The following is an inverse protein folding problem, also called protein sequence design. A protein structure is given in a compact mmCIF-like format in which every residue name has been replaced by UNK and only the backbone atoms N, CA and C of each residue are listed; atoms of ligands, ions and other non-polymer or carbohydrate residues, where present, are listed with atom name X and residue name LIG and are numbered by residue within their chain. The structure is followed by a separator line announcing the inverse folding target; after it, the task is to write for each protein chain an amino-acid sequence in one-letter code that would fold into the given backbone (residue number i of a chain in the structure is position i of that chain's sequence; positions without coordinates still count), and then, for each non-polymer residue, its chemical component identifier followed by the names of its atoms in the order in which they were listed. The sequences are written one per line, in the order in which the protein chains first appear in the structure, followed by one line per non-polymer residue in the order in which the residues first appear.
data_IF_241834716040
#
_entry.id   IF_241834716040
#
_cell.length_a   1.000
_cell.length_b   1.000
_cell.length_c   1.000
_cell.angle_alpha   90.00
_cell.angle_beta   90.00
_cell.angle_gamma   90.00
#
_symmetry.space_group_name_H-M   'P 1'
#
loop_
_entity.id
_entity.type
_entity.pdbx_description
1 polymer ?
#
# COMPACT_ATOMS: atom_id res chain seq x y z
N UNK A 1 -15.26 -18.43 34.64
CA UNK A 1 -14.58 -18.18 33.74
C UNK A 1 -13.54 -16.86 34.00
N UNK A 2 -12.44 -17.08 33.11
CA UNK A 2 -11.01 -16.43 33.04
C UNK A 2 -11.21 -14.85 32.98
N UNK A 3 -11.18 -14.00 33.36
CA UNK A 3 -11.76 -12.32 32.73
C UNK A 3 -10.72 -12.44 31.84
N UNK A 4 -11.18 -11.74 30.95
CA UNK A 4 -9.88 -11.22 29.57
C UNK A 4 -9.10 -10.21 30.29
N UNK A 5 -7.59 -10.38 30.08
CA UNK A 5 -6.70 -9.55 30.76
C UNK A 5 -6.99 -8.28 29.54
N UNK A 6 -7.50 -8.28 28.74
CA UNK A 6 -7.86 -7.39 27.40
C UNK A 6 -9.27 -6.76 27.53
N UNK A 7 -8.76 -5.49 27.89
CA UNK A 7 -10.42 -4.54 28.25
C UNK A 7 -11.54 -4.77 27.12
N UNK A 8 -12.46 -4.66 27.50
CA UNK A 8 -13.94 -4.97 27.31
C UNK A 8 -13.75 -3.47 25.99
N UNK A 9 -13.41 -3.69 24.34
CA UNK A 9 -13.56 -2.94 23.35
C UNK A 9 -14.75 -2.72 22.76
N UNK A 10 -14.81 -1.64 22.17
CA UNK A 10 -16.32 -1.10 21.62
C UNK A 10 -16.04 -2.09 20.36
N UNK A 11 -15.19 -1.41 19.47
CA UNK A 11 -14.49 -2.10 18.23
C UNK A 11 -13.29 -2.61 18.52
N UNK A 12 -12.88 -3.72 18.15
CA UNK A 12 -11.85 -4.40 17.45
C UNK A 12 -11.54 -4.14 16.20
N UNK A 13 -9.99 -3.70 15.48
CA UNK A 13 -9.70 -3.43 13.77
C UNK A 13 -8.53 -4.14 13.87
N UNK A 14 -8.86 -5.33 13.19
CA UNK A 14 -7.77 -6.52 12.45
C UNK A 14 -6.91 -5.75 11.86
N UNK A 15 -5.76 -5.72 11.69
CA UNK A 15 -4.74 -4.95 10.82
C UNK A 15 -4.52 -3.54 10.97
N UNK A 16 -3.04 -2.87 10.95
CA UNK A 16 -2.76 -1.68 11.14
C UNK A 16 -2.12 -1.11 9.80
N UNK A 17 -2.65 -1.69 8.89
CA UNK A 17 -2.60 -1.09 7.13
C UNK A 17 -3.34 0.13 7.20
N UNK A 18 -2.98 0.92 6.11
CA UNK A 18 -3.60 1.98 5.76
C UNK A 18 -5.21 2.49 6.27
N UNK A 19 -6.03 0.89 6.03
CA UNK A 19 -7.63 1.08 5.83
C UNK A 19 -7.47 0.94 7.27
N UNK A 20 -6.93 -0.15 7.97
CA UNK A 20 -7.17 -0.09 9.64
C UNK A 20 -6.81 1.13 10.04
N UNK A 21 -5.60 1.89 10.07
CA UNK A 21 -5.25 2.78 10.94
C UNK A 21 -6.28 4.10 10.76
N UNK A 22 -6.48 4.38 9.42
CA UNK A 22 -7.64 5.58 8.99
C UNK A 22 -8.76 5.41 9.82
N UNK A 23 -9.56 4.08 9.48
CA UNK A 23 -10.90 3.51 10.13
C UNK A 23 -10.76 3.63 11.96
N UNK A 24 -9.62 3.28 12.55
CA UNK A 24 -9.16 3.49 13.88
C UNK A 24 -9.43 4.91 14.22
N UNK A 25 -8.82 5.64 13.25
CA UNK A 25 -9.07 7.10 13.71
C UNK A 25 -10.18 7.81 13.79
N UNK A 26 -11.00 7.56 12.21
CA UNK A 26 -12.40 8.12 12.35
C UNK A 26 -13.34 7.39 13.18
N UNK A 27 -12.99 5.99 13.99
CA UNK A 27 -13.87 5.78 15.19
C UNK A 27 -13.39 6.42 16.51
N UNK A 28 -11.89 6.71 16.49
CA UNK A 28 -11.69 7.13 18.00
C UNK A 28 -12.03 8.80 17.75
N UNK A 29 -12.04 9.44 16.80
CA UNK A 29 -12.73 10.81 16.50
C UNK A 29 -14.11 10.80 17.00
N UNK A 30 -15.16 10.21 17.37
CA UNK A 30 -16.02 9.43 17.60
C UNK A 30 -16.51 9.53 18.62
N UNK A 31 -15.35 9.01 19.82
CA UNK A 31 -15.48 8.56 21.30
C UNK A 31 -15.49 7.17 21.00
N UNK A 32 -15.33 6.43 20.18
CA UNK A 32 -16.00 4.20 20.24
C UNK A 32 -14.40 4.47 20.54
N UNK A 33 -14.48 3.31 22.16
CA UNK A 33 -12.93 2.92 22.06
C UNK A 33 -13.09 1.83 21.58
N UNK A 34 -11.44 2.27 20.57
CA UNK A 34 -10.98 0.96 19.46
C UNK A 34 -9.61 0.85 19.37
N UNK A 35 -9.65 -0.39 19.13
CA UNK A 35 -7.71 -1.30 19.22
C UNK A 35 -7.55 -1.48 18.22
N UNK A 36 -6.32 -1.57 17.90
CA UNK A 36 -5.67 -1.91 16.56
C UNK A 36 -5.10 -3.55 16.93
N UNK A 37 -5.17 -4.53 15.93
CA UNK A 37 -4.79 -6.00 16.55
C UNK A 37 -4.12 -6.44 14.99
N UNK A 38 -2.50 -5.86 14.75
CA UNK A 38 -1.85 -6.26 14.26
C UNK A 38 -0.81 -7.43 14.32
N UNK A 39 -0.92 -8.30 13.36
CA UNK A 39 0.30 -9.65 13.51
C UNK A 39 1.81 -9.24 13.35
N UNK A 40 2.14 -8.32 12.49
CA UNK A 40 3.47 -7.74 12.41
C UNK A 40 3.85 -7.22 13.73
N UNK A 41 5.08 -7.47 13.98
CA UNK A 41 6.26 -6.88 14.98
C UNK A 41 6.24 -5.33 14.53
N UNK A 42 6.90 -5.25 13.44
CA UNK A 42 7.67 -4.57 13.12
C UNK A 42 6.77 -3.55 12.02
N UNK A 43 7.18 -2.27 11.27
CA UNK A 43 6.04 -1.70 9.84
C UNK A 43 7.26 -2.65 9.10
N UNK A 44 6.62 -3.24 7.80
CA UNK A 44 6.61 -3.76 6.84
C UNK A 44 7.95 -2.73 5.94
N UNK A 45 9.05 -2.89 5.33
CA UNK A 45 9.49 -2.07 4.66
C UNK A 45 9.24 -2.48 3.12
N UNK A 46 8.32 -3.70 3.13
CA UNK A 46 7.90 -4.15 1.26
C UNK A 46 6.70 -3.32 1.20
N UNK A 47 6.93 -2.13 0.29
CA UNK A 47 6.07 -1.16 -0.39
C UNK A 47 5.51 -1.50 -0.98
N UNK A 48 4.02 -2.13 -0.95
CA UNK A 48 3.19 -2.94 -2.23
C UNK A 48 2.70 -1.21 -2.71
N UNK A 49 2.29 0.12 -2.18
CA UNK A 49 1.76 0.93 -2.74
C UNK A 49 2.50 2.17 -2.81
N UNK A 50 2.72 2.59 -4.00
CA UNK A 50 3.39 4.19 -4.18
C UNK A 50 2.51 5.00 -3.91
N UNK A 51 1.07 4.97 -4.90
CA UNK A 51 0.44 6.10 -4.90
C UNK A 51 -0.42 6.86 -4.53
N UNK A 52 -0.97 7.79 -4.33
CA UNK A 52 -2.45 8.29 -3.50
C UNK A 52 -3.19 9.42 -4.59
N UNK A 53 -4.37 8.99 -4.53
CA UNK A 53 -5.10 9.95 -6.02
C UNK A 53 -5.46 10.74 -5.08
N UNK A 54 -5.95 12.19 -5.94
CA UNK A 54 -6.59 13.35 -5.60
C UNK A 54 -7.36 13.37 -4.57
N UNK A 55 -8.45 12.16 -4.85
CA UNK A 55 -9.87 11.69 -3.93
C UNK A 55 -8.94 11.37 -2.41
N UNK A 56 -8.20 10.33 -2.25
CA UNK A 56 -7.28 10.31 -1.14
C UNK A 56 -7.28 11.34 -0.29
N UNK A 57 -6.08 12.33 -1.24
CA UNK A 57 -5.37 13.12 -0.77
C UNK A 57 -6.53 14.31 -0.35
N UNK A 58 -7.80 14.66 -0.81
CA UNK A 58 -8.74 15.25 -0.33
C UNK A 58 -9.22 15.08 0.97
N UNK A 59 -9.52 13.53 1.17
CA UNK A 59 -10.40 12.64 2.61
C UNK A 59 -8.81 12.88 3.58
N UNK A 60 -7.72 13.13 3.24
CA UNK A 60 -6.86 13.09 4.34
C UNK A 60 -6.77 14.40 4.74
N UNK A 61 -6.74 15.66 3.61
CA UNK A 61 -6.98 17.20 4.02
C UNK A 61 -8.33 17.40 4.63
N UNK A 62 -9.46 16.79 4.81
CA UNK A 62 -10.58 17.15 5.58
C UNK A 62 -10.12 16.61 7.34
N UNK A 63 -9.03 16.09 7.36
CA UNK A 63 -8.54 15.62 8.65
C UNK A 63 -7.63 16.14 8.96
N UNK A 64 -6.68 17.11 8.15
CA UNK A 64 -5.81 17.45 8.36
C UNK A 64 -4.62 17.21 8.64
N UNK A 65 -4.30 16.04 7.69
CA UNK A 65 -3.03 15.02 7.37
C UNK A 65 -2.45 15.51 6.14
N UNK A 66 -3.24 15.70 5.06
CA UNK A 66 -2.31 16.13 4.16
C UNK A 66 -1.35 16.93 4.04
N UNK A 67 -0.92 17.79 4.74
CA UNK A 67 0.42 18.38 4.74
C UNK A 67 1.35 17.42 4.99
N UNK A 68 1.24 16.52 6.04
CA UNK A 68 2.22 15.51 6.71
C UNK A 68 2.56 14.65 5.73
N UNK A 69 1.30 14.47 4.86
CA UNK A 69 1.51 13.21 3.72
C UNK A 69 2.19 13.46 2.65
N UNK A 70 2.11 14.63 2.16
CA UNK A 70 2.73 15.55 1.24
C UNK A 70 4.38 15.98 1.50
N UNK A 71 4.56 15.97 2.12
CA UNK A 71 6.12 16.29 2.60
C UNK A 71 6.85 14.93 2.68
N UNK A 72 6.38 13.34 2.65
CA UNK A 72 6.91 12.37 2.35
C UNK A 72 6.77 11.65 0.99
N UNK A 73 6.66 12.43 0.03
CA UNK A 73 6.47 12.24 -1.14
C UNK A 73 6.18 13.48 -2.15
N UNK A 74 6.26 12.83 -3.53
CA UNK A 74 6.50 13.99 -4.66
C UNK A 74 5.50 14.19 -5.92
N UNK A 75 4.75 15.14 -5.98
CA UNK A 75 3.77 15.27 -6.90
C UNK A 75 4.12 14.99 -8.19
N UNK A 76 3.26 14.08 -8.79
CA UNK A 76 3.14 13.91 -10.55
C UNK A 76 1.83 14.54 -11.09
N UNK A 77 2.33 15.63 -12.16
CA UNK A 77 1.29 16.31 -12.70
C UNK A 77 0.70 15.42 -13.69
N UNK A 78 1.86 14.70 -14.71
CA UNK A 78 0.72 13.93 -15.53
C UNK A 78 1.00 12.80 -15.74
N UNK A 79 0.51 11.64 -16.50
CA UNK A 79 0.53 10.62 -16.84
C UNK A 79 0.46 10.43 -18.28
N UNK A 80 1.13 9.15 -19.03
CA UNK A 80 1.14 8.94 -20.28
C UNK A 80 0.60 7.39 -20.18
N UNK A 81 -0.76 7.06 -20.30
CA UNK A 81 -1.25 6.48 -20.12
C UNK A 81 -1.31 5.32 -21.22
N UNK A 82 -0.94 5.95 -22.29
CA UNK A 82 -0.50 5.01 -23.76
C UNK A 82 0.43 5.88 -24.62
N UNK A 83 1.40 5.00 -25.42
CA UNK A 83 2.24 5.23 -26.25
C UNK A 83 2.13 6.90 -27.23
N UNK A 84 3.05 8.19 -26.75
CA UNK A 84 2.56 8.52 -27.37
C UNK A 84 1.29 9.84 -26.92
N UNK A 85 1.22 9.48 -25.69
CA UNK A 85 -0.26 10.61 -25.24
C UNK A 85 0.55 10.91 -23.83
N UNK A 86 0.45 12.19 -23.37
CA UNK A 86 0.79 12.68 -21.98
C UNK A 86 -0.55 13.29 -22.03
N UNK A 87 -0.82 13.16 -20.64
CA UNK A 87 -2.35 14.08 -19.77
C UNK A 87 -1.78 15.19 -18.56
N UNK A 88 -2.27 16.07 -19.07
CA UNK A 88 -1.88 17.24 -17.80
C UNK A 88 -3.29 17.02 -16.89
N UNK A 89 -2.82 16.42 -15.27
CA UNK A 89 -4.20 16.14 -14.74
C UNK A 89 -4.58 17.75 -14.27
N UNK A 90 -3.53 18.25 -14.32
CA UNK A 90 -3.42 20.24 -13.86
C UNK A 90 -4.77 20.74 -14.46
N UNK A 91 -4.72 20.15 -15.77
CA UNK A 91 -5.51 20.97 -17.15
C UNK A 91 -6.96 19.96 -17.32
N UNK A 92 -6.95 18.79 -17.16
CA UNK A 92 -8.26 17.77 -16.96
C UNK A 92 -8.83 18.01 -16.12
N UNK A 93 -8.22 18.28 -14.74
CA UNK A 93 -8.75 17.66 -13.63
C UNK A 93 -9.09 18.61 -12.76
N UNK A 94 -10.56 19.29 -12.37
CA UNK A 94 -11.08 20.34 -11.55
C UNK A 94 -10.88 20.38 -10.07
N UNK A 95 -9.94 19.43 -9.70
CA UNK A 95 -9.95 18.98 -7.96
C UNK A 95 -8.75 19.69 -7.54
N UNK A 96 -8.90 19.36 -5.87
CA UNK A 96 -7.85 20.11 -5.27
C UNK A 96 -6.52 20.17 -5.37
N UNK A 97 -6.16 18.56 -5.34
CA UNK A 97 -4.85 17.86 -5.73
C UNK A 97 -5.01 17.45 -7.14
N UNK A 98 -4.51 18.24 -8.22
CA UNK A 98 -4.93 17.51 -9.75
C UNK A 98 -3.57 16.96 -9.46
N UNK A 99 -3.08 15.79 -8.79
CA UNK A 99 -1.79 14.93 -9.45
C UNK A 99 -2.19 13.76 -8.44
N UNK A 100 -0.66 12.91 -8.34
CA UNK A 100 -0.81 11.89 -7.69
C UNK A 100 0.14 11.86 -6.70
N UNK A 101 0.38 11.68 -5.82
CA UNK A 101 0.95 11.67 -5.38
C UNK A 101 2.04 10.40 -4.91
N UNK A 102 3.22 10.35 -5.12
CA UNK A 102 4.00 9.43 -5.38
C UNK A 102 4.83 9.70 -3.46
N UNK A 103 4.59 8.62 -2.75
CA UNK A 103 4.41 8.06 -1.48
C UNK A 103 4.42 6.40 -1.04
N UNK A 104 5.44 6.27 0.02
CA UNK A 104 5.80 4.97 -0.21
C UNK A 104 4.75 4.50 0.92
N UNK A 105 4.01 3.59 1.10
CA UNK A 105 3.09 2.95 1.41
C UNK A 105 3.29 3.33 3.63
N UNK A 106 4.48 3.32 3.68
CA UNK A 106 5.12 3.17 5.00
C UNK A 106 5.25 4.69 5.34
N UNK A 107 4.84 5.65 4.50
CA UNK A 107 5.34 7.28 4.45
C UNK A 107 3.57 7.37 5.02
N UNK A 108 2.49 6.81 4.23
CA UNK A 108 1.53 7.31 4.45
C UNK A 108 1.02 6.62 6.08
N UNK A 109 1.12 5.28 5.79
CA UNK A 109 1.13 4.31 7.72
C UNK A 109 1.87 5.32 8.97
N UNK A 110 2.50 5.79 8.45
CA UNK A 110 3.08 6.65 9.92
C UNK A 110 2.37 7.41 10.59
N UNK A 111 1.89 8.71 8.81
CA UNK A 111 0.96 9.70 9.24
C UNK A 111 -0.14 9.41 10.06
N UNK A 112 -1.14 7.95 9.28
CA UNK A 112 -1.69 7.55 10.16
C UNK A 112 -1.62 6.91 11.38
N UNK A 113 -0.53 6.30 11.81
CA UNK A 113 -0.18 5.62 12.80
C UNK A 113 0.29 6.78 13.80
N UNK A 114 0.31 8.22 13.97
CA UNK A 114 1.09 8.97 14.78
C UNK A 114 -0.40 9.80 14.96
N UNK A 115 -1.54 9.54 13.96
CA UNK A 115 -2.69 10.11 14.06
C UNK A 115 -3.52 9.47 15.37
N UNK A 116 -3.55 8.13 14.88
CA UNK A 116 -4.50 6.95 15.94
C UNK A 116 -3.86 7.30 17.10
N UNK A 117 -2.40 7.39 17.38
CA UNK A 117 -1.58 7.46 19.15
C UNK A 117 -2.40 8.89 19.46
N UNK A 118 -2.04 10.41 19.13
CA UNK A 118 -2.48 11.02 19.71
C UNK A 118 -4.27 11.15 19.61
N UNK A 119 -4.88 9.99 19.32
CA UNK A 119 -6.39 10.06 19.67
C UNK A 119 -6.95 9.10 20.55
N UNK A 120 -5.38 8.56 21.14
CA UNK A 120 -5.43 7.57 22.32
C UNK A 120 -5.64 5.72 21.28
N UNK A 121 -5.60 5.94 20.20
CA UNK A 121 -5.62 4.62 19.63
C UNK A 121 -4.54 3.39 20.55
N UNK A 122 -4.74 2.41 20.58
CA UNK A 122 -4.01 1.57 20.87
C UNK A 122 -3.38 0.57 19.78
N UNK A 123 -2.36 0.55 19.07
CA UNK A 123 -1.68 -0.51 18.08
C UNK A 123 -1.34 -1.74 19.08
N UNK A 124 -1.63 -2.71 18.81
CA UNK A 124 -1.06 -3.85 19.68
C UNK A 124 -0.51 -4.78 18.21
N UNK A 125 0.85 -4.80 18.57
CA UNK A 125 1.62 -5.50 17.55
C UNK A 125 1.74 -6.91 17.79
N UNK A 126 2.07 -8.09 16.90
CA UNK A 126 2.37 -9.05 17.47
C UNK A 126 0.85 -9.99 17.74
N UNK A 127 -0.02 -9.51 17.21
CA UNK A 127 -1.55 -9.20 17.61
C UNK A 127 -1.82 -10.47 16.79
N UNK A 128 -2.20 -11.82 16.37
CA UNK A 128 -2.40 -12.35 15.40
C UNK A 128 -3.66 -12.65 15.38
N UNK A 129 -4.66 -12.58 15.06
CA UNK A 129 -6.11 -13.20 15.13
C UNK A 129 -6.32 -14.85 14.63
N UNK A 130 -6.33 -15.16 15.33
CA UNK A 130 -6.24 -16.93 14.70
C UNK A 130 -7.86 -17.69 15.11
N UNK A 131 -8.68 -17.24 16.14
CA UNK A 131 -10.11 -17.36 16.02
C UNK A 131 -10.95 -16.18 16.75
N UNK A 132 -12.17 -16.38 15.88
CA UNK A 132 -13.25 -15.48 16.29
C UNK A 132 -14.60 -16.49 16.56
N UNK A 133 -15.51 -16.01 17.59
CA UNK A 133 -17.14 -16.35 18.04
C UNK A 133 -17.31 -15.20 18.54
N UNK A 134 -18.81 -15.24 18.00
CA UNK A 134 -19.94 -14.51 18.13
C UNK A 134 -20.66 -14.71 18.83
N UNK A 135 -20.83 -14.06 19.51
CA UNK A 135 -22.41 -14.21 20.75
C UNK A 135 -23.43 -13.52 20.61
N UNK A 136 -24.35 -14.58 19.20
CA UNK A 136 -25.36 -13.66 18.73
C UNK A 136 -26.70 -13.53 19.77
N UNK A 137 -26.74 -13.97 20.37
CA UNK A 137 -27.67 -14.91 21.32
C UNK A 137 -28.17 -13.47 22.77
N UNK A 138 -27.35 -12.56 22.50
CA UNK A 138 -27.77 -11.46 23.91
C UNK A 138 -27.73 -9.85 23.56
N UNK A 139 -28.45 -9.56 24.29
CA UNK A 139 -29.23 -7.95 23.49
C UNK A 139 -27.66 -7.31 23.89
N UNK A 140 -26.85 -7.57 24.65
CA UNK A 140 -25.42 -7.40 24.45
C UNK A 140 -24.00 -8.12 23.95
N UNK A 141 -24.53 -9.04 23.34
CA UNK A 141 -23.32 -9.89 22.72
C UNK A 141 -22.13 -8.84 22.04
N UNK A 142 -21.09 -9.65 21.50
CA UNK A 142 -20.26 -9.39 21.16
C UNK A 142 -19.15 -10.60 20.61
N UNK A 143 -18.09 -10.19 20.16
CA UNK A 143 -17.16 -10.92 19.36
C UNK A 143 -15.68 -11.06 20.59
N UNK A 144 -15.83 -12.48 20.78
CA UNK A 144 -14.64 -12.87 21.28
C UNK A 144 -13.55 -13.66 20.71
N UNK A 145 -12.34 -13.03 20.49
CA UNK A 145 -10.85 -13.28 19.62
C UNK A 145 -10.04 -13.76 20.21
N UNK A 146 -9.72 -14.76 19.61
CA UNK A 146 -8.35 -15.34 19.95
C UNK A 146 -7.52 -14.93 19.08
N UNK A 147 -6.18 -14.89 19.65
CA UNK A 147 -5.10 -14.55 19.64
C UNK A 147 -3.76 -15.62 19.08
N UNK A 148 -2.90 -15.92 18.03
CA UNK A 148 -2.09 -16.87 18.17
C UNK A 148 -1.46 -16.98 19.30
N UNK A 149 -1.28 -16.29 20.36
CA UNK A 149 -0.53 -16.85 21.32
C UNK A 149 -1.54 -17.14 22.99
N UNK A 150 -2.76 -17.41 22.16
CA UNK A 150 -3.70 -17.89 23.17
C UNK A 150 -4.47 -17.23 23.84
N UNK A 151 -4.13 -15.46 24.03
CA UNK A 151 -5.36 -14.72 24.71
C UNK A 151 -6.18 -14.52 24.13
N UNK A 152 -7.12 -14.30 24.39
CA UNK A 152 -8.43 -13.81 24.18
C UNK A 152 -8.64 -12.35 24.71
N UNK A 153 -9.43 -11.50 23.76
CA UNK A 153 -9.87 -9.95 23.37
C UNK A 153 -11.07 -10.19 23.24
N UNK A 154 -12.02 -9.39 24.36
CA UNK A 154 -13.49 -9.43 23.69
C UNK A 154 -13.86 -7.74 23.27
N UNK A 155 -14.81 -7.73 22.43
CA UNK A 155 -14.90 -6.04 21.64
C UNK A 155 -16.91 -6.34 21.18
N UNK A 156 -17.39 -5.32 21.41
CA UNK A 156 -19.03 -5.25 20.98
C UNK A 156 -18.42 -5.81 19.23
N UNK A 157 -17.48 -4.73 18.49
CA UNK A 157 -17.36 -5.19 16.31
C UNK A 157 -15.82 -6.13 16.44
N UNK A 158 -15.94 -6.17 15.81
CA UNK A 158 -14.93 -6.61 14.89
C UNK A 158 -14.82 -6.24 13.55
N UNK A 159 -13.43 -5.56 12.95
CA UNK A 159 -13.56 -5.06 11.38
C UNK A 159 -12.23 -5.69 11.06
N UNK A 160 -12.51 -6.78 9.70
CA UNK A 160 -11.09 -7.15 8.92
C UNK A 160 -10.60 -5.90 8.58
N UNK A 161 -9.30 -5.13 8.44
CA UNK A 161 -8.71 -4.85 7.95
C UNK A 161 -7.26 -5.20 7.56
N UNK A 162 -7.36 -6.38 7.19
CA UNK A 162 -6.35 -7.39 7.40
C UNK A 162 -5.94 -7.81 5.90
N UNK A 163 -6.36 -7.15 5.08
CA UNK A 163 -5.70 -7.46 3.73
C UNK A 163 -5.91 -8.38 2.89
N UNK A 164 -5.34 -9.12 1.58
CA UNK A 164 -6.17 -9.58 0.40
C UNK A 164 -6.53 -11.32 0.87
N UNK A 165 -5.50 -11.54 2.16
CA UNK A 165 -5.14 -12.80 2.97
C UNK A 165 -5.93 -12.70 4.24
N UNK A 166 -6.87 -11.87 4.24
CA UNK A 166 -7.96 -11.81 6.04
C UNK A 166 -8.14 -13.03 6.13
N UNK A 167 -7.90 -12.93 7.51
CA UNK A 167 -7.90 -14.18 8.30
C UNK A 167 -9.65 -14.28 9.52
N UNK A 168 -9.71 -12.80 8.84
CA UNK A 168 -11.30 -11.99 9.60
C UNK A 168 -12.48 -12.78 8.84
N UNK A 169 -12.34 -12.49 6.94
CA UNK A 169 -12.78 -13.06 6.32
C UNK A 169 -13.15 -14.39 6.04
N UNK A 170 -11.57 -15.24 5.99
CA UNK A 170 -12.06 -16.81 6.29
C UNK A 170 -12.63 -17.40 7.59
N UNK A 171 -12.50 -16.71 8.78
CA UNK A 171 -13.11 -17.47 9.83
C UNK A 171 -14.53 -17.33 9.78
N UNK A 172 -14.70 -15.95 9.27
CA UNK A 172 -16.18 -16.07 8.93
C UNK A 172 -16.98 -16.33 7.65
N UNK A 173 -15.82 -18.15 7.26
CA UNK A 173 -16.68 -18.46 5.62
C UNK A 173 -17.09 -17.52 4.98
N UNK A 174 -16.55 -16.54 4.40
CA UNK A 174 -17.32 -15.43 3.73
C UNK A 174 -16.42 -15.95 2.57
N UNK A 175 -17.29 -16.33 1.39
CA UNK A 175 -16.53 -16.43 -0.08
C UNK A 175 -15.85 -15.15 -0.59
N UNK A 176 -14.80 -15.40 -1.17
CA UNK A 176 -14.07 -14.59 -2.13
C UNK A 176 -14.18 -14.71 -3.71
N UNK A 177 -15.11 -14.27 -4.07
CA UNK A 177 -15.81 -14.83 -5.39
C UNK A 177 -15.11 -13.52 -6.42
N UNK A 178 -14.50 -13.84 -7.25
CA UNK A 178 -13.54 -12.76 -8.22
C UNK A 178 -12.49 -13.72 -9.15
N UNK A 179 -12.19 -12.67 -10.43
CA UNK A 179 -11.46 -13.22 -11.05
C UNK A 179 -9.96 -12.65 -11.36
N UNK A 180 -9.18 -13.81 -11.41
CA UNK A 180 -7.49 -13.53 -11.03
C UNK A 180 -7.14 -12.59 -12.78
N UNK A 181 -6.94 -11.77 -12.48
CA UNK A 181 -6.09 -11.40 -13.83
C UNK A 181 -4.88 -11.72 -14.42
N UNK A 182 -4.50 -12.44 -15.17
CA UNK A 182 -3.18 -12.84 -15.74
C UNK A 182 -2.48 -11.40 -16.13
N UNK A 183 -2.70 -10.60 -15.13
CA UNK A 183 -1.43 -9.69 -15.55
C UNK A 183 -0.31 -9.14 -14.86
N UNK A 184 0.51 -9.77 -15.01
CA UNK A 184 2.33 -9.79 -14.31
C UNK A 184 2.82 -8.51 -14.52
N UNK A 185 3.08 -8.22 -13.32
CA UNK A 185 4.05 -6.71 -12.97
C UNK A 185 5.14 -6.86 -11.94
N UNK A 186 6.70 -7.09 -12.48
CA UNK A 186 7.58 -7.63 -11.69
C UNK A 186 8.13 -6.13 -11.02
N UNK A 187 8.38 -6.59 -9.13
CA UNK A 187 8.65 -5.56 -8.83
C UNK A 187 10.44 -5.69 -8.25
N UNK A 188 11.31 -5.00 -8.55
CA UNK A 188 12.76 -4.78 -7.91
C UNK A 188 12.73 -3.32 -7.07
N UNK A 189 13.55 -3.73 -5.92
CA UNK A 189 13.65 -2.95 -5.13
C UNK A 189 15.33 -2.77 -5.51
N UNK A 190 16.40 -1.67 -5.97
CA UNK A 190 17.67 -1.09 -6.66
C UNK A 190 18.11 -0.27 -5.98
N UNK A 191 19.18 -0.69 -6.20
CA UNK A 191 20.28 0.56 -6.28
C UNK A 191 20.74 1.04 -7.70
N UNK A 192 20.92 2.33 -8.21
CA UNK A 192 20.81 2.91 -9.73
C UNK A 192 22.31 3.21 -9.71
N UNK A 193 23.33 2.63 -10.58
CA UNK A 193 24.87 3.53 -10.39
C UNK A 193 24.28 4.53 -11.26
N UNK A 194 23.18 5.30 -12.26
CA UNK A 194 23.06 6.35 -12.24
C UNK A 194 21.74 6.57 -12.32
N UNK A 195 21.27 6.95 -11.48
CA UNK A 195 19.97 7.78 -11.10
C UNK A 195 19.64 8.43 -12.21
N UNK A 196 18.27 8.66 -12.87
CA UNK A 196 17.68 9.33 -13.11
C UNK A 196 17.79 11.02 -12.70
N UNK A 197 17.84 12.12 -13.35
CA UNK A 197 17.59 13.38 -12.84
C UNK A 197 16.34 13.68 -12.53
N UNK A 198 15.43 12.96 -13.08
CA UNK A 198 13.94 13.23 -13.05
C UNK A 198 13.52 12.50 -11.80
N UNK A 199 12.88 13.11 -10.50
CA UNK A 199 11.94 12.63 -9.70
C UNK A 199 11.31 11.31 -9.64
N UNK A 200 10.88 10.92 -10.77
CA UNK A 200 10.14 10.07 -11.69
C UNK A 200 10.79 9.22 -13.19
N UNK A 201 11.08 8.27 -13.38
CA UNK A 201 11.05 7.80 -14.52
C UNK A 201 10.01 6.86 -14.83
N UNK A 202 9.94 7.36 -16.32
CA UNK A 202 8.59 6.66 -16.87
C UNK A 202 8.42 6.04 -18.39
N UNK A 203 8.96 5.45 -18.95
CA UNK A 203 8.55 4.99 -20.42
C UNK A 203 7.77 3.72 -20.61
N UNK A 204 6.60 3.95 -21.96
CA UNK A 204 5.54 3.29 -22.31
C UNK A 204 6.23 3.08 -23.98
N UNK A 205 5.96 1.78 -24.31
CA UNK A 205 6.22 1.55 -25.54
C UNK A 205 5.37 0.19 -25.82
N UNK A 206 5.50 -0.46 -26.86
CA UNK A 206 4.45 -1.14 -27.40
C UNK A 206 4.57 -2.92 -26.69
N UNK A 207 6.41 -2.94 -26.50
CA UNK A 207 6.15 -4.25 -25.10
C UNK A 207 6.18 -3.89 -23.74
N UNK A 208 6.00 -3.23 -23.31
CA UNK A 208 5.36 -2.68 -22.00
C UNK A 208 6.10 -1.38 -21.40
N UNK A 209 5.53 -1.30 -19.92
CA UNK A 209 5.46 0.10 -19.00
C UNK A 209 6.64 -0.34 -18.02
N UNK A 210 7.51 1.04 -17.80
CA UNK A 210 8.76 0.79 -16.93
C UNK A 210 8.44 2.14 -16.17
N UNK A 211 8.68 2.06 -14.78
CA UNK A 211 8.48 2.80 -13.86
C UNK A 211 9.64 2.71 -12.62
N UNK A 212 10.27 3.76 -12.51
CA UNK A 212 11.55 3.61 -11.60
C UNK A 212 11.29 4.80 -10.81
N UNK A 213 10.91 4.94 -9.33
CA UNK A 213 10.64 5.42 -8.12
C UNK A 213 11.87 5.95 -7.16
N UNK A 214 11.67 6.78 -6.53
CA UNK A 214 12.89 6.84 -5.46
C UNK A 214 12.70 6.62 -4.39
N UNK A 215 12.95 5.89 -3.34
CA UNK A 215 12.30 6.36 -2.05
C UNK A 215 12.98 7.28 -1.11
N UNK A 216 14.06 7.77 -1.59
CA UNK A 216 14.64 9.13 -0.68
C UNK A 216 15.87 8.56 0.17
N UNK A 217 16.32 7.08 -0.12
CA UNK A 217 17.39 7.02 0.62
C UNK A 217 18.35 6.28 -0.34
N UNK A 218 18.74 6.52 -1.40
CA UNK A 218 19.47 5.99 -2.58
C UNK A 218 19.05 4.54 -2.75
N UNK A 219 17.56 3.91 -2.60
CA UNK A 219 16.88 2.69 -3.19
C UNK A 219 15.87 3.27 -4.22
N UNK A 220 16.06 2.40 -5.27
CA UNK A 220 14.80 3.07 -5.77
C UNK A 220 14.02 1.42 -6.25
N UNK A 221 12.28 2.05 -6.64
CA UNK A 221 11.86 0.67 -6.90
C UNK A 221 11.43 0.73 -8.63
N UNK A 222 11.84 -0.41 -9.18
CA UNK A 222 11.65 -0.86 -10.57
C UNK A 222 10.27 -1.44 -10.52
N UNK A 223 8.99 -1.24 -11.26
CA UNK A 223 7.78 -1.55 -11.46
C UNK A 223 7.88 -1.33 -12.88
N UNK A 224 8.08 -2.94 -13.76
CA UNK A 224 7.89 -3.34 -15.21
C UNK A 224 6.90 -4.10 -15.24
N UNK A 225 6.02 -3.56 -16.37
CA UNK A 225 4.96 -4.31 -16.96
C UNK A 225 5.48 -4.66 -18.19
N UNK A 226 6.15 -5.87 -18.05
CA UNK A 226 6.22 -6.67 -19.34
C UNK A 226 5.20 -7.38 -20.23
N UNK A 227 5.02 -6.78 -21.37
CA UNK A 227 3.99 -7.62 -22.35
C UNK A 227 4.10 -8.56 -22.86
N UNK A 228 5.43 -9.00 -23.58
CA UNK A 228 5.62 -10.02 -23.71
C UNK A 228 5.65 -11.62 -22.36
N UNK A 229 5.87 -11.21 -21.27
CA UNK A 229 5.90 -12.24 -20.31
C UNK A 229 4.50 -12.03 -19.13
N UNK A 230 3.36 -11.51 -19.98
CA UNK A 230 2.06 -11.52 -19.33
C UNK A 230 1.17 -12.55 -18.70
N UNK A 231 1.70 -13.86 -19.74
CA UNK A 231 1.21 -15.12 -19.31
C UNK A 231 2.41 -16.19 -18.28
N UNK A 232 3.15 -15.62 -18.41
CA UNK A 232 4.07 -16.75 -17.44
C UNK A 232 3.55 -17.10 -16.21
N UNK A 233 3.13 -18.29 -15.40
CA UNK A 233 2.56 -18.63 -14.11
C UNK A 233 3.16 -17.38 -13.20
N UNK A 234 2.82 -17.14 -12.27
CA UNK A 234 3.13 -16.26 -10.81
C UNK A 234 3.90 -16.87 -10.03
N UNK A 235 4.20 -18.24 -10.18
CA UNK A 235 4.80 -18.86 -9.71
C UNK A 235 6.11 -19.20 -10.13
N UNK A 236 6.60 -18.87 -10.97
CA UNK A 236 8.19 -18.42 -12.21
C UNK A 236 8.51 -17.84 -11.31
N UNK A 237 10.07 -17.87 -10.81
CA UNK A 237 10.43 -16.61 -10.10
C UNK A 237 11.15 -16.05 -11.29
N UNK A 238 10.88 -14.50 -10.78
CA UNK A 238 11.40 -13.37 -11.87
C UNK A 238 13.46 -12.69 -11.10
N UNK A 239 14.16 -13.21 -12.00
CA UNK A 239 15.65 -12.66 -11.67
C UNK A 239 15.84 -11.49 -12.52
N UNK A 240 16.67 -10.87 -11.52
CA UNK A 240 17.35 -9.65 -11.92
C UNK A 240 17.50 -9.17 -13.46
N UNK A 241 17.88 -10.62 -14.00
CA UNK A 241 18.26 -10.68 -15.79
C UNK A 241 16.57 -10.15 -16.57
N UNK A 242 16.09 -10.82 -16.12
CA UNK A 242 14.51 -10.57 -16.36
C UNK A 242 13.71 -8.85 -16.36
N UNK A 243 14.00 -8.95 -15.31
CA UNK A 243 14.14 -7.27 -15.63
C UNK A 243 14.84 -6.09 -16.13
N UNK A 244 16.37 -6.40 -16.29
CA UNK A 244 17.23 -5.91 -16.98
C UNK A 244 17.01 -5.75 -18.49
N UNK A 245 16.37 -7.05 -19.08
CA UNK A 245 16.22 -6.90 -20.51
C UNK A 245 14.92 -6.17 -20.59
N UNK A 246 13.60 -6.58 -19.79
CA UNK A 246 12.35 -5.64 -19.80
C UNK A 246 12.52 -4.14 -19.94
N UNK A 247 13.57 -3.93 -19.22
CA UNK A 247 13.86 -2.51 -18.79
C UNK A 247 14.45 -1.81 -19.97
N UNK A 248 15.84 -3.09 -20.82
CA UNK A 248 16.69 -2.10 -22.12
C UNK A 248 15.73 -2.09 -22.96
N UNK A 249 14.61 -2.91 -23.11
CA UNK A 249 13.86 -3.29 -24.63
C UNK A 249 12.63 -1.86 -24.44
N UNK A 250 12.09 -1.98 -23.02
CA UNK A 250 10.75 -1.08 -23.36
C UNK A 250 11.25 0.49 -22.94
N UNK A 251 12.45 0.75 -22.28
CA UNK A 251 13.19 2.31 -22.01
C UNK A 251 14.22 2.14 -22.93
N UNK A 252 15.05 1.84 -23.89
CA UNK A 252 16.01 1.56 -24.84
C UNK A 252 15.81 2.34 -25.88
N UNK A 253 14.45 2.32 -26.13
CA UNK A 253 13.99 2.63 -27.74
C UNK A 253 13.96 4.16 -27.78
N UNK A 254 14.95 4.84 -28.75
CA UNK A 254 15.11 6.03 -29.19
C UNK A 254 14.05 6.59 -29.68
N UNK A 255 13.77 8.36 -29.02
CA UNK A 255 12.93 9.10 -30.04
C UNK A 255 14.08 10.11 -30.97
N UNK A 256 14.05 10.31 -31.88
CA UNK A 256 14.74 10.75 -32.50
C UNK A 256 14.94 12.53 -32.59
N UNK A 257 13.85 12.76 -31.85
CA UNK A 257 12.90 14.17 -32.28
C UNK A 257 13.15 15.01 -30.44
N UNK A 258 13.75 14.28 -29.27
CA UNK A 258 13.84 14.78 -28.14
C UNK A 258 15.24 15.05 -27.47
N UNK A 259 15.52 16.07 -27.26
CA UNK A 259 16.98 16.55 -26.46
C UNK A 259 17.11 15.37 -25.41
N UNK A 260 18.12 14.02 -25.67
CA UNK A 260 18.57 12.98 -24.74
C UNK A 260 18.78 13.93 -22.94
N UNK A 261 18.01 13.14 -21.90
CA UNK A 261 18.23 13.00 -20.97
C UNK A 261 19.28 12.01 -20.48
N UNK A 262 20.41 12.04 -20.02
CA UNK A 262 21.90 10.74 -20.14
C UNK A 262 21.55 9.61 -19.20
N UNK A 263 21.32 8.70 -20.03
CA UNK A 263 21.86 7.20 -19.36
C UNK A 263 20.74 6.57 -18.65
N UNK A 264 20.56 5.14 -19.10
CA UNK A 264 19.49 4.26 -18.57
C UNK A 264 20.14 4.05 -17.19
N UNK A 265 19.13 3.54 -16.12
CA UNK A 265 19.22 2.99 -15.14
C UNK A 265 20.02 1.56 -15.11
N UNK A 266 21.40 1.55 -14.87
CA UNK A 266 21.83 0.24 -14.72
C UNK A 266 21.98 -0.31 -13.07
N UNK A 267 20.94 -1.95 -13.16
CA UNK A 267 20.53 -2.33 -12.05
C UNK A 267 21.60 -3.11 -11.45
N UNK A 268 21.74 -3.29 -9.60
CA UNK A 268 23.12 -4.14 -9.67
C UNK A 268 22.72 -4.69 -8.63
N UNK A 269 22.76 -6.21 -8.43
CA UNK A 269 22.08 -6.89 -7.49
C UNK A 269 22.78 -6.54 -6.23
N UNK A 270 22.50 -7.23 -4.94
CA UNK A 270 23.33 -6.81 -3.42
C UNK A 270 24.30 -7.78 -3.46
N UNK A 271 25.06 -7.88 -3.10
CA UNK A 271 26.14 -8.86 -2.71
C UNK A 271 25.55 -9.58 -1.28
#
# INVERSE_FOLDING_TARGET
MPESKLANLDVAVIGAGPTGLMLACELAMRGVRVSVLERRQESTNITRAFAIHARTLELLDSRGLVDDVLKRGFAVGSVAPVPGATVSLAEELRVRYPFILMVPQSGTEHVLAARAERLGVRVIRGAEVAGLEQDLNQRNGGVDITLGNGERVRAGYVVGCDGAHSAVRRLLNIDFVGKQYATHIMLADVRLTRPPEELMFARTNNEGVVLVLPFGDGWYRAIVWDRLREQEPLSTPVSMADINDALGRIAGEEDPSDPVPPGLPTLTEKP
#
